data_IF_314220912965
#
_entry.id   IF_314220912965
#
_cell.length_a   1.000
_cell.length_b   1.000
_cell.length_c   1.000
_cell.angle_alpha   90.00
_cell.angle_beta   90.00
_cell.angle_gamma   90.00
#
_symmetry.space_group_name_H-M   'P 1'
#
loop_
_entity.id
_entity.type
_entity.pdbx_description
1 polymer ?
#
# COMPACT_ATOMS: atom_id res chain seq x y z
N UNK A 1 80.99 -25.14 -11.23
CA UNK A 1 80.15 -25.03 -10.83
C UNK A 1 78.53 -25.05 -11.44
N UNK A 2 77.63 -26.55 -11.24
CA UNK A 2 76.66 -26.49 -11.36
C UNK A 2 75.82 -26.60 -10.09
N UNK A 3 74.50 -25.58 -10.02
CA UNK A 3 73.56 -25.56 -8.88
C UNK A 3 72.47 -26.38 -8.96
N UNK A 4 72.37 -27.40 -8.19
CA UNK A 4 71.33 -28.13 -8.11
C UNK A 4 70.45 -27.35 -6.92
N UNK A 5 69.29 -27.71 -8.03
CA UNK A 5 67.67 -27.06 -7.16
C UNK A 5 66.87 -28.20 -6.96
N UNK A 6 66.99 -28.50 -5.08
CA UNK A 6 65.89 -29.52 -4.63
C UNK A 6 64.20 -28.69 -5.17
N UNK A 7 63.52 -29.78 -5.80
CA UNK A 7 62.54 -29.66 -5.43
C UNK A 7 61.33 -30.00 -3.79
N UNK A 8 61.16 -28.97 -3.70
CA UNK A 8 59.59 -29.21 -2.17
C UNK A 8 58.72 -30.02 -3.05
N UNK A 9 58.69 -30.69 -2.02
CA UNK A 9 56.86 -31.54 -2.16
C UNK A 9 56.40 -31.11 -0.96
N UNK A 10 54.88 -30.47 -1.25
CA UNK A 10 54.23 -30.15 -0.22
C UNK A 10 52.82 -31.28 -0.14
N UNK A 11 53.04 -31.82 1.01
CA UNK A 11 51.57 -32.49 1.16
C UNK A 11 50.39 -32.10 1.31
N UNK A 12 49.62 -32.09 0.36
CA UNK A 12 47.77 -32.12 0.45
C UNK A 12 47.11 -32.89 1.29
N UNK A 13 46.87 -32.25 2.78
CA UNK A 13 46.01 -33.35 3.55
C UNK A 13 44.89 -32.31 3.70
N UNK A 14 43.88 -32.41 3.42
CA UNK A 14 42.81 -31.48 3.66
C UNK A 14 41.37 -32.85 4.10
N UNK A 15 41.25 -32.40 5.68
CA UNK A 15 40.29 -33.00 5.88
C UNK A 15 39.02 -32.60 6.24
N UNK A 16 38.04 -33.08 5.65
CA UNK A 16 36.48 -31.93 5.72
C UNK A 16 36.28 -32.67 7.49
N UNK A 17 35.55 -31.65 7.62
CA UNK A 17 35.20 -31.23 9.54
C UNK A 17 33.81 -31.89 8.84
N UNK A 18 33.60 -32.38 10.58
CA UNK A 18 32.29 -32.59 10.51
C UNK A 18 31.21 -32.26 10.54
N UNK A 19 29.76 -32.98 10.03
CA UNK A 19 28.61 -31.95 9.31
C UNK A 19 27.92 -31.51 10.38
N UNK A 20 27.48 -30.48 10.97
CA UNK A 20 26.09 -29.62 10.72
C UNK A 20 24.67 -29.89 10.35
N UNK A 21 24.01 -30.97 10.69
CA UNK A 21 22.85 -31.45 10.49
C UNK A 21 22.19 -30.35 10.65
N UNK A 22 21.94 -29.24 9.63
CA UNK A 22 20.84 -28.51 9.57
C UNK A 22 19.15 -29.06 8.72
N UNK A 23 18.32 -29.52 9.80
CA UNK A 23 17.26 -29.90 9.96
C UNK A 23 16.42 -28.30 9.43
N UNK A 24 16.55 -28.06 7.87
CA UNK A 24 15.56 -27.91 7.36
C UNK A 24 14.26 -28.61 6.97
N UNK A 25 13.24 -28.25 7.80
CA UNK A 25 11.69 -28.54 7.93
C UNK A 25 11.27 -27.87 6.76
N UNK A 26 11.28 -28.58 5.57
CA UNK A 26 10.37 -28.16 4.12
C UNK A 26 9.03 -28.42 4.58
N UNK A 27 8.66 -27.01 4.59
CA UNK A 27 7.25 -27.00 4.71
C UNK A 27 6.70 -26.60 3.19
N UNK A 28 5.90 -27.62 3.15
CA UNK A 28 5.92 -27.79 1.75
C UNK A 28 4.30 -27.49 1.73
N UNK A 29 3.92 -26.28 2.18
CA UNK A 29 2.43 -24.91 2.08
C UNK A 29 1.83 -25.22 0.32
N UNK A 30 1.24 -26.02 -0.14
CA UNK A 30 0.32 -26.72 -0.80
C UNK A 30 -0.92 -26.37 -0.62
N UNK A 31 -0.95 -24.99 -0.71
CA UNK A 31 -2.58 -24.08 -0.70
C UNK A 31 -2.48 -23.63 -1.57
N UNK A 32 -3.37 -24.52 -2.52
CA UNK A 32 -4.11 -24.47 -3.74
C UNK A 32 -5.13 -23.07 -3.48
N UNK A 33 -5.17 -22.13 -4.33
CA UNK A 33 -5.78 -20.94 -4.24
C UNK A 33 -6.13 -21.09 -5.53
N UNK A 34 -7.06 -21.51 -5.98
CA UNK A 34 -8.14 -21.61 -7.37
C UNK A 34 -8.78 -19.88 -7.17
N UNK A 35 -7.94 -19.26 -8.96
CA UNK A 35 -8.60 -17.85 -8.93
C UNK A 35 -9.27 -18.01 -10.06
N UNK A 36 -10.72 -18.00 -9.23
CA UNK A 36 -11.97 -17.62 -9.66
C UNK A 36 -11.99 -16.15 -10.12
N UNK A 37 -11.19 -16.03 -11.54
CA UNK A 37 -11.80 -15.12 -12.36
C UNK A 37 -13.07 -14.98 -13.04
N UNK A 38 -13.75 -14.52 -12.55
CA UNK A 38 -15.42 -14.08 -13.03
C UNK A 38 -14.86 -13.28 -14.58
N UNK A 39 -15.05 -14.23 -15.66
CA UNK A 39 -15.02 -13.33 -16.91
C UNK A 39 -16.74 -13.38 -17.27
N UNK A 40 -16.80 -11.93 -16.58
CA UNK A 40 -17.96 -11.73 -17.43
C UNK A 40 -18.41 -11.57 -18.99
N UNK A 41 -18.58 -12.50 -19.71
CA UNK A 41 -18.79 -12.62 -21.15
C UNK A 41 -20.01 -11.37 -21.59
N UNK A 42 -19.90 -10.14 -22.20
CA UNK A 42 -21.35 -9.59 -22.77
C UNK A 42 -21.74 -10.02 -23.72
N UNK A 43 -22.82 -11.31 -23.50
CA UNK A 43 -23.54 -11.91 -24.58
C UNK A 43 -24.44 -10.83 -25.37
N UNK A 44 -24.48 -10.16 -26.48
CA UNK A 44 -25.14 -9.47 -27.08
C UNK A 44 -26.55 -10.58 -27.53
N UNK A 45 -28.06 -10.46 -27.21
CA UNK A 45 -29.21 -11.42 -27.30
C UNK A 45 -30.00 -10.22 -28.04
N UNK A 46 -30.32 -9.75 -29.61
CA UNK A 46 -31.69 -9.24 -30.20
C UNK A 46 -32.46 -10.88 -29.91
N UNK A 47 -33.84 -10.20 -29.30
CA UNK A 47 -35.07 -10.64 -30.18
C UNK A 47 -36.36 -9.95 -29.77
N UNK A 48 -36.92 -9.60 -31.01
CA UNK A 48 -38.01 -8.81 -31.02
C UNK A 48 -39.37 -10.04 -30.43
N UNK A 49 -40.12 -9.34 -29.83
CA UNK A 49 -42.04 -10.04 -30.16
C UNK A 49 -42.82 -9.11 -29.98
N UNK A 50 -43.47 -8.53 -30.89
CA UNK A 50 -44.88 -7.62 -31.13
C UNK A 50 -45.88 -8.81 -29.84
N UNK A 51 -46.64 -8.45 -29.53
CA UNK A 51 -48.43 -8.76 -29.46
C UNK A 51 -49.26 -7.86 -28.57
N UNK A 52 -49.90 -6.65 -28.58
CA UNK A 52 -51.47 -6.82 -29.15
C UNK A 52 -52.14 -6.30 -27.74
N UNK A 53 -52.85 -5.11 -28.05
CA UNK A 53 -53.65 -4.44 -27.37
C UNK A 53 -54.81 -5.54 -27.03
N UNK A 54 -55.95 -4.97 -26.20
CA UNK A 54 -57.32 -4.53 -26.36
C UNK A 54 -57.82 -3.17 -25.49
N UNK A 55 -58.99 -2.58 -25.83
CA UNK A 55 -59.02 -1.41 -25.69
C UNK A 55 -60.95 -2.03 -24.90
N UNK A 56 -61.25 -1.29 -23.73
CA UNK A 56 -62.19 -0.78 -23.12
C UNK A 56 -62.54 0.31 -21.73
N UNK A 57 -63.28 1.24 -21.31
CA UNK A 57 -63.95 1.82 -21.89
C UNK A 57 -64.50 2.68 -20.77
N UNK A 58 -64.75 4.11 -21.15
CA UNK A 58 -65.80 5.05 -20.44
C UNK A 58 -65.61 4.59 -18.94
N UNK A 59 -65.73 6.23 -18.37
CA UNK A 59 -66.18 6.59 -16.86
C UNK A 59 -65.97 8.04 -17.01
N UNK A 60 -66.95 8.45 -16.61
CA UNK A 60 -67.11 10.40 -16.68
C UNK A 60 -66.94 10.21 -14.90
N UNK A 61 -66.81 11.42 -14.62
CA UNK A 61 -67.06 11.45 -13.09
C UNK A 61 -66.63 12.56 -12.65
N UNK A 62 -67.39 13.52 -12.38
CA UNK A 62 -67.38 14.98 -11.85
C UNK A 62 -66.61 15.31 -10.69
N UNK A 63 -65.75 15.91 -10.25
CA UNK A 63 -65.32 16.49 -8.77
C UNK A 63 -65.20 17.50 -8.78
N UNK A 64 -65.30 18.69 -8.92
CA UNK A 64 -65.08 19.90 -7.90
C UNK A 64 -64.82 20.05 -6.94
N UNK A 65 -63.32 20.16 -6.15
CA UNK A 65 -63.34 20.83 -5.19
C UNK A 65 -62.40 21.72 -5.09
N UNK A 66 -62.48 23.08 -5.28
CA UNK A 66 -61.80 24.25 -4.66
C UNK A 66 -61.44 23.97 -3.35
N UNK A 67 -60.14 25.01 -2.99
CA UNK A 67 -59.94 25.05 -1.80
C UNK A 67 -58.60 24.94 -1.37
N UNK A 68 -57.82 26.01 -0.42
CA UNK A 68 -57.24 27.30 -0.98
C UNK A 68 -55.74 27.01 -0.82
N UNK A 69 -55.47 28.25 -1.62
CA UNK A 69 -53.67 28.56 -2.05
C UNK A 69 -53.16 28.89 -0.37
N UNK A 70 -52.30 28.40 0.04
CA UNK A 70 -52.01 28.41 1.63
C UNK A 70 -50.29 29.12 1.50
N UNK A 71 -50.06 30.49 1.06
CA UNK A 71 -48.86 31.05 0.82
C UNK A 71 -48.20 30.46 2.32
N UNK A 72 -47.56 29.74 2.37
CA UNK A 72 -46.31 28.81 3.17
C UNK A 72 -45.12 29.55 2.96
N UNK A 73 -45.00 31.06 3.45
CA UNK A 73 -43.50 31.48 3.60
C UNK A 73 -42.46 30.95 3.81
N UNK A 74 -42.03 30.47 2.89
CA UNK A 74 -40.54 29.05 2.86
C UNK A 74 -39.73 30.26 3.40
N UNK A 75 -39.47 30.83 4.39
CA UNK A 75 -38.13 31.54 5.30
C UNK A 75 -36.94 30.80 4.55
N UNK A 76 -36.11 31.47 3.55
CA UNK A 76 -35.10 30.70 2.82
C UNK A 76 -33.91 31.13 3.64
N UNK A 77 -33.91 30.50 4.78
CA UNK A 77 -32.28 30.38 5.30
C UNK A 77 -31.92 28.91 5.11
N UNK A 78 -31.73 29.23 4.07
CA UNK A 78 -30.71 28.16 3.36
C UNK A 78 -29.36 28.55 4.10
N UNK A 79 -29.56 27.40 5.45
CA UNK A 79 -28.16 27.21 5.71
C UNK A 79 -26.55 27.35 4.65
N UNK A 80 -26.23 28.31 5.25
CA UNK A 80 -25.26 28.49 4.70
C UNK A 80 -23.73 28.65 6.08
N UNK A 81 -24.13 27.82 7.20
CA UNK A 81 -23.38 27.68 8.51
C UNK A 81 -23.07 26.42 8.60
N UNK A 82 -22.67 25.29 7.46
CA UNK A 82 -22.16 24.54 7.25
C UNK A 82 -21.01 24.83 7.57
N UNK A 83 -20.43 26.01 7.82
CA UNK A 83 -18.87 26.22 8.03
C UNK A 83 -18.11 24.84 8.46
N UNK A 84 -17.42 24.15 7.34
CA UNK A 84 -16.68 23.59 7.46
C UNK A 84 -15.77 23.56 8.96
N UNK A 85 -16.52 22.97 9.96
CA UNK A 85 -15.42 22.99 11.16
C UNK A 85 -13.74 22.71 11.00
N UNK A 86 -13.26 23.46 11.14
CA UNK A 86 -11.90 23.24 10.34
C UNK A 86 -11.61 21.73 11.36
N UNK A 87 -11.28 20.48 9.96
CA UNK A 87 -10.87 19.16 10.50
C UNK A 87 -10.24 19.45 11.12
N UNK A 88 -10.34 18.92 12.17
CA UNK A 88 -8.99 18.51 13.46
C UNK A 88 -7.70 17.72 12.93
N UNK A 89 -6.43 18.74 12.99
CA UNK A 89 -5.91 18.17 12.22
C UNK A 89 -5.23 16.59 13.06
N UNK A 90 -5.21 15.50 12.20
CA UNK A 90 -4.86 14.38 12.35
C UNK A 90 -3.62 14.40 13.33
N UNK A 91 -3.31 14.61 14.59
CA UNK A 91 -1.76 14.40 15.19
C UNK A 91 -1.22 12.87 14.45
N UNK A 92 -0.71 12.93 13.58
CA UNK A 92 -0.17 11.58 13.75
C UNK A 92 1.27 11.72 14.23
N UNK A 93 1.70 11.11 14.94
CA UNK A 93 2.69 10.79 15.91
C UNK A 93 4.12 9.68 15.09
N UNK A 94 4.87 10.70 14.53
CA UNK A 94 5.85 9.70 13.90
C UNK A 94 7.36 9.69 13.97
N UNK A 95 8.23 9.21 14.25
CA UNK A 95 9.40 9.76 13.91
C UNK A 95 10.00 10.57 12.38
N UNK A 96 10.88 11.75 13.79
CA UNK A 96 11.26 12.97 12.86
C UNK A 96 11.69 13.18 11.71
N UNK A 97 13.21 12.01 11.78
CA UNK A 97 13.21 11.19 10.37
C UNK A 97 12.62 10.59 9.38
N UNK A 98 11.47 10.15 9.96
CA UNK A 98 10.71 9.94 8.70
C UNK A 98 9.77 10.72 8.31
N UNK A 99 9.56 11.89 9.26
CA UNK A 99 8.38 13.17 8.97
C UNK A 99 9.23 14.20 8.21
N UNK A 100 10.78 14.00 7.78
CA UNK A 100 11.83 15.08 7.32
C UNK A 100 11.69 14.55 5.94
N UNK A 101 11.19 13.14 5.68
CA UNK A 101 11.73 12.27 4.28
C UNK A 101 10.96 13.03 3.29
N UNK A 102 11.86 13.26 2.08
CA UNK A 102 11.20 13.72 1.13
C UNK A 102 9.64 13.09 0.24
N UNK A 103 9.32 14.55 -0.33
CA UNK A 103 7.82 14.02 -0.57
C UNK A 103 7.93 13.78 -2.37
N UNK A 104 7.32 12.75 -2.89
CA UNK A 104 7.49 13.02 -4.24
C UNK A 104 5.47 12.65 -4.75
N UNK A 105 5.22 13.18 -5.84
CA UNK A 105 3.40 12.81 -5.83
C UNK A 105 4.10 11.58 -6.79
N UNK A 106 3.07 10.24 -7.14
CA UNK A 106 3.26 8.93 -8.49
C UNK A 106 3.22 9.83 -9.47
N UNK A 107 4.06 9.20 -10.29
CA UNK A 107 4.41 9.11 -11.70
C UNK A 107 2.82 8.67 -12.47
N UNK A 108 1.76 8.03 -11.67
CA UNK A 108 0.61 7.34 -12.09
C UNK A 108 -0.50 8.86 -12.05
N UNK A 109 -0.77 9.10 -13.42
CA UNK A 109 -1.78 10.20 -13.26
C UNK A 109 -3.27 10.17 -12.77
N UNK A 110 -3.52 8.50 -12.75
CA UNK A 110 -4.95 8.35 -12.39
C UNK A 110 -4.92 6.93 -11.69
N UNK A 111 -5.88 6.68 -11.04
CA UNK A 111 -6.36 5.65 -10.84
C UNK A 111 -7.16 4.63 -11.14
N UNK A 112 -7.38 5.08 -12.62
CA UNK A 112 -7.99 3.82 -13.50
C UNK A 112 -6.93 2.88 -14.39
N UNK A 113 -7.47 1.68 -14.23
CA UNK A 113 -6.73 0.79 -14.70
C UNK A 113 -5.40 -0.06 -13.76
N UNK A 114 -5.12 0.91 -12.54
CA UNK A 114 -4.08 0.40 -11.96
C UNK A 114 -4.46 -1.01 -11.08
N UNK A 115 -3.49 -2.17 -11.21
CA UNK A 115 -3.35 -3.21 -10.74
C UNK A 115 -2.59 -3.52 -9.64
N UNK A 116 -2.79 -3.82 -8.73
CA UNK A 116 -2.01 -4.21 -6.95
C UNK A 116 -1.42 -6.02 -7.30
N UNK A 117 -0.32 -5.80 -6.89
CA UNK A 117 0.00 -7.59 -6.53
C UNK A 117 0.73 -6.98 -5.27
N UNK A 118 0.56 -8.40 -4.69
CA UNK A 118 1.05 -8.18 -3.23
C UNK A 118 2.30 -8.61 -3.26
N UNK A 119 3.79 -8.09 -2.30
CA UNK A 119 4.99 -8.79 -1.82
C UNK A 119 5.07 -9.84 -0.86
N UNK A 120 6.25 -10.60 -1.45
CA UNK A 120 6.55 -11.24 -0.56
C UNK A 120 6.94 -11.30 0.70
N UNK A 121 6.78 -11.79 1.93
CA UNK A 121 7.83 -11.47 3.31
C UNK A 121 9.11 -10.95 3.25
N UNK A 122 10.44 -11.25 1.95
CA UNK A 122 11.45 -10.51 1.76
C UNK A 122 11.70 -9.71 1.50
N UNK A 123 10.50 -8.69 1.04
CA UNK A 123 10.69 -7.14 0.95
C UNK A 123 10.14 -6.99 2.33
N UNK A 124 8.85 -7.10 2.54
CA UNK A 124 8.65 -6.36 3.99
C UNK A 124 9.71 -7.05 5.17
N UNK A 125 10.33 -7.77 5.24
CA UNK A 125 11.92 -7.85 6.18
C UNK A 125 12.83 -6.81 6.02
N UNK A 126 13.03 -6.63 4.46
CA UNK A 126 14.05 -5.77 3.95
C UNK A 126 13.50 -4.28 4.22
N UNK A 127 12.50 -3.39 3.96
CA UNK A 127 11.31 -2.37 4.82
C UNK A 127 11.85 -1.96 6.46
N UNK A 128 11.78 -3.74 7.12
CA UNK A 128 11.68 -3.34 8.98
C UNK A 128 13.25 -3.53 8.52
N UNK A 129 14.02 -3.88 8.42
CA UNK A 129 15.73 -3.90 8.71
C UNK A 129 16.26 -2.67 8.72
N UNK A 130 15.77 -2.20 7.17
CA UNK A 130 16.05 -1.21 6.70
C UNK A 130 16.20 0.31 6.99
N UNK A 131 15.00 0.48 7.73
CA UNK A 131 14.18 1.31 7.76
C UNK A 131 13.74 1.48 9.03
N UNK A 132 13.24 0.44 9.99
CA UNK A 132 12.99 0.58 11.13
C UNK A 132 13.74 -0.54 12.17
N UNK A 133 14.67 -1.07 12.27
CA UNK A 133 15.82 -1.42 12.80
C UNK A 133 15.01 -2.84 12.99
N UNK A 134 14.35 -3.32 12.67
CA UNK A 134 13.72 -4.50 12.50
C UNK A 134 12.13 -4.23 14.03
N UNK A 135 11.80 -3.23 14.39
CA UNK A 135 10.70 -2.54 15.10
C UNK A 135 9.64 -2.00 14.85
N UNK A 136 9.43 -2.43 13.44
CA UNK A 136 8.40 -2.31 12.40
C UNK A 136 7.24 -3.79 12.89
N UNK A 137 6.03 -3.41 13.16
CA UNK A 137 4.84 -4.62 13.65
C UNK A 137 4.20 -4.74 12.21
N UNK A 138 4.08 -5.72 11.92
CA UNK A 138 2.88 -5.88 10.51
C UNK A 138 2.07 -6.13 11.19
N UNK A 139 1.02 -6.03 10.04
CA UNK A 139 -0.68 -6.10 10.52
C UNK A 139 -1.02 -6.62 9.34
N UNK A 140 -1.81 -7.58 9.28
CA UNK A 140 -2.57 -8.60 8.49
C UNK A 140 -3.48 -7.60 8.35
N UNK A 141 -4.08 -6.96 7.11
CA UNK A 141 -5.41 -5.92 6.75
C UNK A 141 -5.72 -6.22 5.09
N UNK A 142 -6.68 -6.23 5.07
CA UNK A 142 -6.94 -6.22 3.75
C UNK A 142 -6.77 -4.66 3.42
N UNK A 143 -6.47 -4.87 2.07
CA UNK A 143 -6.18 -3.25 1.07
C UNK A 143 -7.61 -2.93 0.88
N UNK A 144 -7.50 -1.65 1.69
CA UNK A 144 -8.71 -1.01 1.35
C UNK A 144 -8.94 0.07 0.36
N UNK A 145 -9.64 1.05 -0.62
CA UNK A 145 -10.00 1.36 -1.39
C UNK A 145 -9.59 2.71 -1.03
N UNK A 146 -9.32 3.18 0.93
CA UNK A 146 -8.47 4.13 1.12
C UNK A 146 -6.89 4.14 0.98
N UNK A 147 -6.62 3.19 0.98
CA UNK A 147 -5.47 2.55 1.28
C UNK A 147 -4.96 2.76 -0.12
N UNK A 148 -5.49 2.17 -1.16
CA UNK A 148 -5.47 2.69 -2.93
C UNK A 148 -5.51 3.55 -3.11
N UNK A 149 -6.00 4.47 -2.85
CA UNK A 149 -6.02 6.00 -3.07
C UNK A 149 -4.76 6.63 -2.64
N UNK A 150 -4.76 6.43 -1.47
CA UNK A 150 -2.55 7.37 -0.89
C UNK A 150 -1.69 6.82 -1.48
N UNK A 151 -1.86 5.72 -2.55
CA UNK A 151 -0.89 5.75 -3.32
C UNK A 151 -0.43 6.52 -4.46
N UNK A 152 -1.26 7.01 -5.03
CA UNK A 152 -1.41 8.26 -6.28
C UNK A 152 -1.39 9.57 -5.41
N UNK A 153 -1.51 9.43 -4.01
CA UNK A 153 -0.92 11.24 -4.04
C UNK A 153 0.35 11.52 -3.47
N UNK A 154 0.83 12.34 -3.01
CA UNK A 154 1.97 12.74 -2.69
C UNK A 154 2.24 12.25 -1.37
N UNK A 155 3.22 11.14 -1.52
CA UNK A 155 3.61 10.47 -0.70
C UNK A 155 5.34 10.39 -0.38
N UNK A 156 5.84 9.97 0.69
CA UNK A 156 7.17 9.48 1.20
C UNK A 156 7.92 9.16 0.58
N UNK A 157 8.88 9.02 -0.08
CA UNK A 157 9.65 7.63 -0.85
C UNK A 157 10.75 7.58 0.33
N UNK A 158 11.10 6.30 0.67
CA UNK A 158 11.94 5.80 1.43
C UNK A 158 13.20 5.61 1.01
N UNK A 159 13.97 6.88 1.21
CA UNK A 159 15.48 6.42 0.53
C UNK A 159 16.07 5.56 0.91
N UNK A 160 17.32 4.98 -0.11
CA UNK A 160 17.82 3.72 0.08
C UNK A 160 17.44 2.57 0.08
N UNK A 161 15.81 2.35 -0.25
CA UNK A 161 15.56 0.96 -0.29
C UNK A 161 14.59 0.80 -1.69
N UNK A 162 14.94 0.10 -2.43
CA UNK A 162 15.14 -0.32 -4.13
C UNK A 162 15.11 -1.70 -4.04
N UNK A 163 13.58 -2.08 -4.57
CA UNK A 163 13.72 -3.79 -4.74
C UNK A 163 13.85 -3.74 -7.16
N UNK A 164 13.47 -4.75 -7.31
CA UNK A 164 14.10 -5.35 -8.78
C UNK A 164 12.56 -5.22 -9.22
N UNK A 165 11.88 -4.12 -9.93
CA UNK A 165 11.04 -4.59 -10.80
C UNK A 165 11.13 -5.78 -11.68
N UNK A 166 9.89 -6.52 -11.29
CA UNK A 166 10.03 -8.15 -11.73
C UNK A 166 9.45 -7.99 -13.43
N UNK A 167 8.65 -6.87 -13.98
CA UNK A 167 8.32 -6.48 -15.04
C UNK A 167 8.92 -6.27 -16.36
N UNK A 168 10.35 -5.36 -15.69
CA UNK A 168 10.95 -4.38 -16.36
C UNK A 168 12.40 -5.00 -15.90
N UNK A 169 13.34 -6.04 -16.50
CA UNK A 169 14.98 -6.11 -16.57
C UNK A 169 15.69 -5.46 -16.40
N UNK A 170 16.00 -4.96 -15.18
CA UNK A 170 16.98 -4.44 -14.61
C UNK A 170 16.71 -2.49 -14.22
N UNK A 171 15.35 -2.79 -14.12
CA UNK A 171 14.79 -1.62 -13.71
C UNK A 171 14.48 -1.81 -12.32
N UNK A 172 14.66 -0.74 -11.37
CA UNK A 172 13.92 -0.82 -9.88
C UNK A 172 12.74 0.21 -9.21
N UNK A 173 12.78 -0.32 -8.60
CA UNK A 173 10.86 0.44 -7.87
C UNK A 173 11.65 0.84 -6.78
N UNK A 174 11.07 1.95 -6.12
CA UNK A 174 11.37 2.94 -5.33
C UNK A 174 9.89 2.21 -4.01
N UNK A 175 10.41 2.40 -2.69
CA UNK A 175 9.56 2.13 -1.72
C UNK A 175 8.90 3.53 -1.37
N UNK A 176 7.30 3.37 -1.17
CA UNK A 176 6.88 4.80 -0.29
C UNK A 176 5.96 4.22 0.40
N UNK A 177 5.90 5.10 1.74
CA UNK A 177 5.33 5.57 2.60
C UNK A 177 4.02 6.36 2.49
N UNK A 178 2.71 6.11 3.16
CA UNK A 178 1.97 6.87 3.67
C UNK A 178 1.19 6.19 4.60
N UNK A 179 0.88 7.41 5.50
CA UNK A 179 0.64 7.69 7.29
C UNK A 179 -0.80 7.94 7.29
N UNK A 180 -1.35 7.15 8.12
CA UNK A 180 -2.95 6.87 8.39
C UNK A 180 -2.92 6.90 9.69
N UNK A 181 -4.33 6.45 10.24
CA UNK A 181 -4.98 6.66 11.63
C UNK A 181 -4.42 7.99 12.51
N UNK A 182 -4.10 7.91 13.50
CA UNK A 182 -4.04 8.73 14.16
C UNK A 182 -4.75 8.92 15.62
N UNK A 183 -4.76 9.71 16.63
CA UNK A 183 -5.40 9.83 18.25
C UNK A 183 -6.80 9.98 18.26
N UNK A 184 -6.92 10.33 16.90
CA UNK A 184 -8.62 10.70 16.33
C UNK A 184 -9.22 10.04 15.32
N UNK A 185 -8.93 8.77 15.02
CA UNK A 185 -9.15 7.74 14.04
C UNK A 185 -10.45 7.39 14.22
N UNK A 186 -11.57 7.87 14.28
CA UNK A 186 -12.80 7.31 14.82
C UNK A 186 -12.91 6.01 14.59
N UNK A 187 -13.70 5.44 15.35
CA UNK A 187 -14.10 4.04 15.25
C UNK A 187 -14.90 3.69 14.42
N UNK A 188 -14.73 3.11 13.43
CA UNK A 188 -15.39 2.23 12.14
C UNK A 188 -15.59 1.18 12.48
N UNK A 189 -17.17 0.77 13.29
CA UNK A 189 -17.59 -0.32 13.27
C UNK A 189 -17.79 -1.48 12.37
N UNK A 190 -17.39 -1.39 11.23
CA UNK A 190 -17.13 -2.20 10.28
C UNK A 190 -16.58 -3.21 9.82
N UNK A 191 -15.57 -3.34 11.25
CA UNK A 191 -14.15 -4.18 11.20
C UNK A 191 -13.18 -4.30 12.36
N UNK A 192 -13.80 -4.82 13.76
CA UNK A 192 -13.84 -4.40 14.88
C UNK A 192 -12.50 -5.15 15.22
N UNK A 193 -12.22 -6.28 15.03
CA UNK A 193 -11.29 -7.32 15.55
C UNK A 193 -9.56 -6.77 15.15
N UNK A 194 -9.22 -6.55 13.78
CA UNK A 194 -8.44 -6.29 13.07
C UNK A 194 -8.00 -4.58 12.76
N UNK A 195 -8.67 -3.92 12.83
CA UNK A 195 -8.66 -2.57 13.18
C UNK A 195 -8.86 -1.87 14.71
N UNK A 196 -8.96 -3.13 15.45
CA UNK A 196 -8.50 -2.63 16.94
C UNK A 196 -7.23 -2.43 17.40
N UNK A 197 -6.34 -3.32 16.54
CA UNK A 197 -5.05 -3.56 16.69
C UNK A 197 -4.25 -1.97 16.37
N UNK A 198 -5.20 -1.62 15.82
CA UNK A 198 -4.40 0.12 15.06
C UNK A 198 -5.33 1.04 15.77
N UNK A 199 -6.20 1.25 16.05
CA UNK A 199 -7.09 2.30 16.93
C UNK A 199 -6.19 3.00 17.86
N UNK A 200 -6.43 4.20 17.72
CA UNK A 200 -5.69 5.07 18.27
C UNK A 200 -4.27 5.40 17.53
N UNK A 201 -3.61 4.60 16.84
CA UNK A 201 -2.20 4.40 16.38
C UNK A 201 -2.16 5.15 15.24
N UNK A 202 -0.94 5.44 15.14
CA UNK A 202 -0.17 6.15 13.90
C UNK A 202 0.22 4.54 13.25
N UNK A 203 -0.32 4.58 12.06
CA UNK A 203 0.56 3.32 11.14
C UNK A 203 0.58 3.77 9.59
N UNK A 204 1.80 3.12 8.98
CA UNK A 204 1.56 3.23 7.51
C UNK A 204 1.70 2.37 6.19
N UNK A 205 0.94 2.73 5.16
CA UNK A 205 1.10 1.47 4.22
C UNK A 205 2.39 2.27 3.23
N UNK A 206 2.94 0.24 3.12
CA UNK A 206 4.07 1.07 2.13
C UNK A 206 3.85 -0.20 0.67
N UNK A 207 4.29 0.83 -0.38
CA UNK A 207 4.03 0.45 -1.39
C UNK A 207 5.30 1.01 -2.45
N UNK A 208 5.41 0.22 -3.56
CA UNK A 208 6.52 0.79 -5.00
C UNK A 208 5.58 0.70 -5.67
N UNK A 209 5.93 1.46 -6.68
CA UNK A 209 5.84 1.80 -8.25
C UNK A 209 7.12 1.64 -8.81
N UNK A 210 7.14 1.31 -9.94
CA UNK A 210 8.12 2.05 -11.17
C UNK A 210 8.43 3.18 -11.29
N UNK A 211 9.44 3.44 -11.40
CA UNK A 211 9.99 4.96 -11.45
C UNK A 211 10.22 5.07 -13.29
N UNK A 212 10.36 4.15 -14.17
CA UNK A 212 10.11 4.70 -15.67
C UNK A 212 8.34 4.49 -16.56
N UNK A 213 8.13 5.87 -16.58
CA UNK A 213 7.33 6.00 -17.98
C UNK A 213 6.98 4.70 -18.38
N UNK A 214 8.20 3.96 -19.11
CA UNK A 214 8.58 2.86 -19.68
C UNK A 214 7.74 1.84 -19.57
N UNK A 215 7.12 1.50 -18.58
CA UNK A 215 6.67 0.49 -17.81
C UNK A 215 5.33 0.09 -18.04
N UNK A 216 5.21 -0.03 -18.91
CA UNK A 216 3.63 -0.16 -20.04
C UNK A 216 3.05 -1.08 -18.79
N UNK A 217 3.29 -1.21 -17.57
CA UNK A 217 2.24 -2.03 -16.27
C UNK A 217 1.74 -1.30 -14.77
N UNK A 218 0.49 -0.74 -15.54
CA UNK A 218 -0.13 0.38 -14.14
C UNK A 218 -0.08 -0.79 -12.79
N UNK A 219 1.46 -1.09 -12.40
CA UNK A 219 0.77 -2.05 -11.13
C UNK A 219 1.75 -1.57 -10.23
N UNK A 220 1.00 -1.48 -8.77
CA UNK A 220 1.38 -1.49 -7.97
C UNK A 220 1.93 -2.56 -7.06
N UNK A 221 3.12 -2.43 -6.34
CA UNK A 221 3.50 -3.63 -5.54
C UNK A 221 3.03 -3.18 -3.89
N UNK A 222 1.87 -3.73 -3.26
CA UNK A 222 1.83 -3.55 -1.85
C UNK A 222 2.40 -4.43 -1.08
N UNK A 223 3.59 -3.33 -0.35
CA UNK A 223 4.14 -4.68 0.83
C UNK A 223 3.14 -4.91 2.02
N UNK A 224 2.26 -4.30 2.24
CA UNK A 224 1.05 -3.71 3.69
C UNK A 224 1.36 -3.19 4.11
N UNK A 225 0.92 -3.55 5.50
CA UNK A 225 0.53 -2.40 6.77
C UNK A 225 1.09 -2.43 8.09
N UNK A 226 2.07 -1.46 8.54
CA UNK A 226 2.97 -1.77 9.56
C UNK A 226 2.68 -0.26 10.82
N UNK A 227 2.68 -0.97 11.90
CA UNK A 227 2.92 0.53 13.20
C UNK A 227 3.92 0.08 13.81
N UNK A 228 4.60 0.92 14.68
CA UNK A 228 5.98 1.15 15.35
C UNK A 228 5.17 1.62 16.96
N UNK A 229 5.65 0.81 18.07
CA UNK A 229 5.06 1.09 19.15
C UNK A 229 6.18 2.49 19.76
N UNK A 230 4.89 3.82 20.39
CA UNK A 230 5.98 4.74 20.70
C UNK A 230 7.34 4.95 21.62
N UNK A 231 7.60 3.78 22.25
CA UNK A 231 8.76 3.63 23.09
C UNK A 231 9.55 3.28 21.62
N UNK A 232 9.29 3.17 21.01
CA UNK A 232 10.21 2.74 19.61
C UNK A 232 11.35 3.95 18.65
N UNK A 233 10.20 4.85 19.23
CA UNK A 233 10.68 6.10 18.02
C UNK A 233 12.05 6.56 18.43
N UNK A 234 12.09 6.91 19.62
CA UNK A 234 13.67 7.57 19.17
C UNK A 234 14.96 6.18 18.66
N UNK A 235 14.52 5.00 19.16
CA UNK A 235 15.46 3.84 18.45
C UNK A 235 15.39 4.47 17.15
N UNK A 236 14.46 4.33 16.51
CA UNK A 236 14.12 4.15 14.59
C UNK A 236 14.58 5.62 14.16
N UNK A 237 14.25 6.84 15.02
CA UNK A 237 14.64 8.39 14.77
C UNK A 237 15.94 8.03 14.92
N UNK A 238 16.95 7.72 15.81
CA UNK A 238 18.47 7.49 15.39
C UNK A 238 18.76 6.61 14.72
N UNK A 239 18.01 5.66 14.27
CA UNK A 239 19.02 4.65 13.48
C UNK A 239 18.71 5.42 11.62
N UNK A 240 17.52 5.73 11.98
CA UNK A 240 17.55 6.83 10.22
C UNK A 240 18.13 7.72 9.75
N UNK A 241 18.59 8.42 11.16
CA UNK A 241 19.68 9.80 10.83
C UNK A 241 20.87 9.46 10.85
N UNK A 242 21.47 8.52 11.52
CA UNK A 242 22.49 7.97 11.31
C UNK A 242 23.08 7.36 9.42
N UNK A 243 21.86 6.54 8.90
CA UNK A 243 21.78 5.97 7.83
C UNK A 243 21.03 7.26 6.64
N UNK A 244 20.35 7.84 7.06
CA UNK A 244 20.32 9.25 6.04
C UNK A 244 21.96 9.74 5.98
N UNK A 245 22.52 10.01 7.03
CA UNK A 245 24.07 10.78 7.13
C UNK A 245 25.38 10.03 5.94
N UNK A 246 25.25 8.54 6.42
CA UNK A 246 25.87 7.59 5.41
C UNK A 246 25.96 8.12 4.36
N UNK A 247 24.49 7.67 3.52
CA UNK A 247 24.16 7.70 2.55
C UNK A 247 24.59 9.15 1.86
N UNK A 248 24.04 10.03 2.62
CA UNK A 248 24.43 11.62 2.48
C UNK A 248 26.21 11.53 1.85
N UNK A 249 27.01 10.94 2.48
CA UNK A 249 28.28 10.85 2.41
C UNK A 249 29.02 9.98 1.52
N UNK A 250 28.45 9.08 1.29
CA UNK A 250 28.69 7.66 0.16
C UNK A 250 28.23 8.86 -1.50
N UNK A 251 27.00 10.07 -1.33
CA UNK A 251 26.73 10.20 -2.49
C UNK A 251 27.85 11.69 -3.09
N UNK A 252 28.38 11.80 -2.30
CA UNK A 252 29.73 12.62 -1.97
C UNK A 252 30.98 12.22 -2.57
N UNK A 253 31.26 11.15 -2.60
CA UNK A 253 32.85 10.78 -2.59
C UNK A 253 32.72 10.55 -4.39
N UNK A 254 33.38 11.20 -4.91
CA UNK A 254 33.99 11.37 -6.55
C UNK A 254 33.63 9.75 -7.29
N UNK A 255 32.81 9.54 -7.98
CA UNK A 255 33.16 8.20 -8.77
C UNK A 255 34.41 8.17 -9.69
#
# INVERSE_FOLDING_TARGET
MHANWQTSHFPTHWAPAPGITNDFATYTSSGLWDSNVARFELGAASQNHLSTLPATSSGTGTSDRVSPFTEGSHDGSLALDRLSKPQERRYYQEPEALRSLPRSTSIFQSFRGIRYTNTGEAERSKINSDIFDGKLKWVQLDRTKHHQARAFQETRVLPFLEFPDPTIEGATRKVRIAVHGGLQARRSTAQADVRSALTGKTYWSFFSLPESANGADNLVHWHGMGHLDLKDYGLVDEFLRNKLDDAKKLQRMPR
#
